data_IF_461396330192
#
_entry.id   IF_461396330192
#
_cell.length_a   1.000
_cell.length_b   1.000
_cell.length_c   1.000
_cell.angle_alpha   90.00
_cell.angle_beta   90.00
_cell.angle_gamma   90.00
#
_symmetry.space_group_name_H-M   'P 1'
#
loop_
_entity.id
_entity.type
_entity.pdbx_description
1 polymer ?
#
# COMPACT_ATOMS: atom_id res chain seq x y z
N UNK A 1 26.68 -18.94 -15.28
CA UNK A 1 25.53 -19.86 -14.55
C UNK A 1 25.31 -18.83 -13.78
N UNK A 2 24.59 -17.68 -13.48
CA UNK A 2 23.24 -17.31 -14.27
C UNK A 2 23.14 -16.05 -13.78
N UNK A 3 23.48 -15.16 -15.21
CA UNK A 3 23.35 -13.57 -15.34
C UNK A 3 21.85 -13.69 -15.45
N UNK A 4 21.20 -12.78 -14.19
CA UNK A 4 19.73 -13.03 -14.38
C UNK A 4 19.32 -11.86 -15.06
N UNK A 5 18.83 -11.89 -16.00
CA UNK A 5 18.32 -10.73 -16.73
C UNK A 5 17.98 -9.48 -15.84
N UNK A 6 18.57 -7.98 -16.10
CA UNK A 6 17.78 -7.39 -15.17
C UNK A 6 17.26 -6.05 -16.75
N UNK A 7 16.97 -6.79 -17.39
CA UNK A 7 16.65 -5.92 -18.73
C UNK A 7 15.00 -6.08 -19.42
N UNK A 8 14.25 -6.87 -18.29
CA UNK A 8 12.99 -7.20 -19.37
C UNK A 8 11.85 -6.45 -18.86
N UNK A 9 11.87 -4.92 -17.75
CA UNK A 9 11.32 -4.43 -17.52
C UNK A 9 10.84 -2.94 -17.43
N UNK A 10 11.97 -2.10 -18.49
CA UNK A 10 12.24 -0.93 -19.42
C UNK A 10 12.16 -1.20 -20.83
N UNK A 11 10.98 -1.46 -21.02
CA UNK A 11 10.13 -1.12 -22.40
C UNK A 11 10.17 0.11 -22.09
N UNK A 12 10.98 1.17 -22.75
CA UNK A 12 10.36 2.82 -23.17
C UNK A 12 9.16 1.80 -24.25
N UNK A 13 8.24 2.31 -24.12
CA UNK A 13 7.13 2.00 -25.33
C UNK A 13 7.48 3.12 -26.11
N UNK A 14 8.26 3.28 -27.10
CA UNK A 14 8.85 4.10 -27.75
C UNK A 14 7.56 4.57 -29.29
N UNK A 15 6.68 3.90 -28.82
CA UNK A 15 5.95 4.09 -30.07
C UNK A 15 5.21 5.27 -29.81
N UNK A 16 4.91 6.52 -31.06
CA UNK A 16 5.19 7.89 -31.35
C UNK A 16 3.28 7.94 -30.17
N UNK A 17 2.22 6.88 -30.48
CA UNK A 17 1.07 6.73 -30.14
C UNK A 17 1.08 6.89 -28.32
N UNK A 18 2.19 5.93 -27.79
CA UNK A 18 1.74 5.87 -26.21
C UNK A 18 2.63 7.27 -25.96
N UNK A 19 3.36 8.12 -26.77
CA UNK A 19 3.67 8.92 -26.02
C UNK A 19 3.15 10.43 -26.21
N UNK A 20 1.80 10.38 -27.13
CA UNK A 20 1.19 10.75 -26.90
C UNK A 20 -0.09 10.68 -25.71
N UNK A 21 -0.26 9.14 -25.69
CA UNK A 21 -1.47 9.53 -24.20
C UNK A 21 -0.70 9.97 -23.45
N UNK A 22 0.84 9.53 -22.90
CA UNK A 22 1.72 9.94 -21.45
C UNK A 22 1.90 11.55 -21.39
N UNK A 23 1.91 12.29 -22.55
CA UNK A 23 2.00 13.45 -22.87
C UNK A 23 0.48 14.06 -21.47
N UNK A 24 -0.75 13.56 -22.67
CA UNK A 24 -2.10 13.92 -22.24
C UNK A 24 -2.57 13.64 -20.72
N UNK A 25 -1.93 12.44 -19.88
CA UNK A 25 -2.03 12.41 -18.95
C UNK A 25 -1.17 12.82 -17.91
N UNK A 26 -0.18 13.65 -17.98
CA UNK A 26 0.94 14.36 -17.36
C UNK A 26 0.03 15.43 -17.17
N UNK A 27 -0.59 16.51 -18.03
CA UNK A 27 -1.36 17.64 -17.98
C UNK A 27 -2.29 17.31 -16.86
N UNK A 28 -2.82 16.27 -16.48
CA UNK A 28 -3.93 15.97 -15.60
C UNK A 28 -3.83 15.73 -13.93
N UNK A 29 -2.51 15.68 -14.01
CA UNK A 29 -1.62 14.98 -12.67
C UNK A 29 -1.35 16.59 -12.46
N UNK A 30 -1.32 16.85 -11.19
CA UNK A 30 -0.77 18.04 -10.28
C UNK A 30 0.67 18.33 -10.24
N UNK A 31 1.68 19.44 -11.05
CA UNK A 31 2.94 19.69 -10.47
C UNK A 31 3.69 19.09 -9.65
N UNK A 32 3.07 19.27 -8.47
CA UNK A 32 4.34 18.55 -7.37
C UNK A 32 4.36 17.38 -6.89
N UNK A 33 3.27 16.73 -7.65
CA UNK A 33 3.50 14.68 -7.76
C UNK A 33 4.03 14.52 -8.78
N UNK A 34 4.22 15.27 -10.05
CA UNK A 34 4.79 14.40 -11.18
C UNK A 34 6.37 14.56 -10.62
N UNK A 35 6.86 16.26 -10.70
CA UNK A 35 7.81 16.29 -10.29
C UNK A 35 8.42 15.57 -9.47
N UNK A 36 7.74 15.36 -8.49
CA UNK A 36 8.65 13.90 -7.82
C UNK A 36 8.74 12.56 -7.91
N UNK A 37 7.61 12.43 -8.85
CA UNK A 37 7.66 10.79 -9.73
C UNK A 37 8.68 10.53 -10.76
N UNK A 38 8.80 12.22 -11.39
CA UNK A 38 10.22 11.91 -12.59
C UNK A 38 11.61 12.14 -11.69
N UNK A 39 11.57 12.75 -10.61
CA UNK A 39 12.35 12.55 -9.88
C UNK A 39 13.60 10.97 -9.57
N UNK A 40 12.15 10.21 -9.22
CA UNK A 40 12.05 8.58 -9.08
C UNK A 40 12.78 8.02 -10.43
N UNK A 41 11.96 8.45 -11.12
CA UNK A 41 12.36 7.82 -12.70
C UNK A 41 13.55 8.29 -13.23
N UNK A 42 13.86 9.28 -13.17
CA UNK A 42 15.67 9.43 -13.28
C UNK A 42 16.74 9.15 -12.88
N UNK A 43 16.36 8.63 -11.64
CA UNK A 43 16.96 7.60 -10.88
C UNK A 43 17.49 6.48 -11.10
N UNK A 44 16.23 6.12 -11.97
CA UNK A 44 15.70 4.68 -12.21
C UNK A 44 14.98 3.74 -11.30
N UNK A 45 14.37 4.46 -10.73
CA UNK A 45 13.49 3.89 -9.71
C UNK A 45 12.42 4.18 -10.23
N UNK A 46 11.13 2.79 -9.80
CA UNK A 46 9.99 2.56 -9.80
C UNK A 46 9.26 3.94 -8.83
N UNK A 47 8.80 4.77 -9.61
CA UNK A 47 7.91 6.23 -9.29
C UNK A 47 6.53 5.43 -8.29
N UNK A 48 6.30 4.38 -8.34
CA UNK A 48 4.58 3.98 -7.90
C UNK A 48 4.87 2.65 -7.55
N UNK A 49 4.54 2.27 -6.62
CA UNK A 49 4.41 0.78 -6.19
C UNK A 49 3.68 0.14 -5.38
N UNK A 50 3.01 -1.12 -5.80
CA UNK A 50 1.55 -2.05 -4.85
C UNK A 50 2.60 -2.00 -3.23
N UNK A 51 1.75 -2.20 -2.61
CA UNK A 51 2.16 -2.79 -1.35
C UNK A 51 1.62 -3.92 -1.62
N UNK A 52 2.67 -5.20 -1.39
CA UNK A 52 2.11 -6.53 -0.92
C UNK A 52 2.44 -7.03 0.30
N UNK A 53 1.30 -7.68 1.00
CA UNK A 53 1.59 -8.41 2.76
C UNK A 53 2.29 -7.62 3.39
N UNK A 54 1.86 -6.01 3.22
CA UNK A 54 3.12 -5.14 4.25
C UNK A 54 3.84 -4.36 3.54
N UNK A 55 4.73 -5.25 2.61
CA UNK A 55 5.95 -4.71 1.95
C UNK A 55 5.82 -3.68 0.87
N UNK A 56 6.41 -2.72 0.90
CA UNK A 56 6.85 -2.16 -0.44
C UNK A 56 7.45 -2.84 -1.89
N UNK A 57 7.02 -3.02 -2.98
CA UNK A 57 7.97 -4.06 -4.29
C UNK A 57 8.79 -3.46 -4.80
N UNK A 58 9.16 -1.57 -4.59
CA UNK A 58 10.12 -1.17 -5.20
C UNK A 58 11.34 -1.39 -4.01
N UNK A 59 11.22 -0.96 -3.02
CA UNK A 59 12.57 -1.21 -2.09
C UNK A 59 12.37 -2.47 -0.75
N UNK A 60 11.52 -3.08 -1.23
CA UNK A 60 11.50 -4.62 -0.81
C UNK A 60 11.73 -4.59 0.69
N UNK A 61 11.01 -3.04 1.18
CA UNK A 61 11.37 -2.65 3.16
C UNK A 61 9.94 -3.15 3.09
N UNK A 62 9.49 -3.65 4.58
CA UNK A 62 8.07 -3.36 5.37
C UNK A 62 7.37 -2.13 5.54
N UNK A 63 6.38 -1.96 5.27
CA UNK A 63 5.60 -0.48 5.63
C UNK A 63 4.94 -0.56 6.72
N UNK A 64 5.24 0.59 7.69
CA UNK A 64 4.80 0.96 8.91
C UNK A 64 3.17 0.27 8.85
N UNK A 65 2.74 0.04 9.99
CA UNK A 65 1.50 -0.48 10.35
C UNK A 65 0.71 0.97 9.98
N UNK A 66 0.67 2.38 10.61
CA UNK A 66 0.01 3.58 10.71
C UNK A 66 0.34 3.87 9.02
N UNK A 67 1.01 3.72 7.70
CA UNK A 67 1.03 3.67 6.75
C UNK A 67 -0.43 3.19 5.90
N UNK A 68 0.50 2.01 6.49
CA UNK A 68 -0.85 0.72 6.01
C UNK A 68 -2.23 1.09 6.16
N UNK A 69 -2.75 1.94 7.49
CA UNK A 69 -4.06 1.82 7.86
C UNK A 69 -4.61 3.13 7.10
N UNK A 70 -3.08 4.14 6.40
CA UNK A 70 -4.29 5.50 6.07
C UNK A 70 -4.20 5.02 4.73
N UNK A 71 -3.42 4.04 3.86
CA UNK A 71 -3.46 3.43 2.53
C UNK A 71 -4.62 2.60 2.59
N UNK A 72 -5.53 2.25 3.67
CA UNK A 72 -6.49 1.50 3.70
C UNK A 72 -7.66 2.51 3.51
N UNK A 73 -7.83 3.94 4.01
CA UNK A 73 -8.74 4.75 3.95
C UNK A 73 -9.02 5.20 2.37
N UNK A 74 -7.86 5.31 2.22
CA UNK A 74 -7.80 5.77 0.22
C UNK A 74 -7.64 7.06 0.30
N UNK A 75 -7.79 7.95 1.34
CA UNK A 75 -8.09 9.75 1.67
C UNK A 75 -6.86 10.23 1.34
N UNK A 76 -5.68 9.61 0.83
CA UNK A 76 -4.05 10.71 0.70
C UNK A 76 -3.37 10.06 -0.02
N UNK A 77 -2.91 10.45 -0.90
CA UNK A 77 -1.13 9.80 -1.60
C UNK A 77 -0.15 9.54 -0.82
N UNK A 78 -0.07 8.42 -0.22
CA UNK A 78 0.83 8.15 0.74
C UNK A 78 2.48 7.50 0.06
N UNK A 79 3.51 8.17 1.08
CA UNK A 79 4.85 7.59 0.44
C UNK A 79 5.64 6.92 1.10
N UNK A 80 6.13 5.91 0.17
CA UNK A 80 7.55 5.26 1.48
C UNK A 80 8.10 5.85 1.50
N UNK A 81 8.22 5.84 3.27
CA UNK A 81 9.42 6.36 4.43
C UNK A 81 10.83 5.98 3.64
N UNK A 82 11.03 4.90 2.95
CA UNK A 82 12.48 4.41 2.80
C UNK A 82 12.86 4.85 1.52
N UNK A 83 11.87 4.41 0.13
CA UNK A 83 11.94 4.55 -0.87
C UNK A 83 11.33 6.05 -1.45
N UNK A 84 10.72 6.68 -1.06
CA UNK A 84 9.74 7.86 -1.67
C UNK A 84 9.22 7.51 -2.42
N UNK A 85 8.51 6.61 -2.45
CA UNK A 85 7.73 5.97 -3.67
C UNK A 85 6.11 5.79 -3.42
N UNK A 86 5.71 6.43 -4.29
CA UNK A 86 4.00 6.52 -4.07
C UNK A 86 3.57 4.99 -3.83
N UNK A 87 2.56 4.77 -2.62
CA UNK A 87 2.54 3.47 -3.00
C UNK A 87 0.72 3.69 -2.81
N UNK A 88 0.24 2.16 -3.24
CA UNK A 88 -1.06 2.10 -3.46
C UNK A 88 -1.29 0.65 -2.83
N UNK A 89 -2.64 0.60 -2.22
CA UNK A 89 -3.14 -0.93 -1.89
C UNK A 89 -3.99 -1.51 -2.99
N UNK A 90 -3.29 -2.30 -3.89
CA UNK A 90 -4.16 -2.89 -4.50
C UNK A 90 -5.33 -4.16 -3.82
N UNK A 91 -6.55 -3.85 -5.03
CA UNK A 91 -8.15 -4.47 -4.47
C UNK A 91 -8.06 -5.93 -3.90
N UNK A 92 -7.20 -6.70 -4.00
CA UNK A 92 -6.91 -7.89 -3.84
C UNK A 92 -6.79 -8.11 -2.21
N UNK A 93 -5.80 -7.06 -1.88
CA UNK A 93 -4.98 -7.04 -0.38
C UNK A 93 -5.66 -6.06 0.26
N UNK A 94 -6.59 -5.28 0.24
CA UNK A 94 -7.39 -4.48 0.65
C UNK A 94 -8.52 -5.45 0.93
N UNK A 95 -9.20 -6.74 0.06
CA UNK A 95 -9.68 -7.61 0.68
C UNK A 95 -9.09 -8.72 1.90
N UNK A 96 -7.64 -9.38 1.51
CA UNK A 96 -7.12 -10.20 2.32
C UNK A 96 -6.89 -9.28 3.83
N UNK A 97 -6.65 -7.98 4.20
CA UNK A 97 -6.57 -7.42 5.28
C UNK A 97 -7.66 -6.79 6.01
N UNK A 98 -8.95 -6.89 5.39
CA UNK A 98 -10.24 -6.89 5.80
C UNK A 98 -10.53 -8.00 6.75
N UNK A 99 -10.72 -7.50 8.57
CA UNK A 99 -10.82 -8.49 9.04
C UNK A 99 -11.77 -9.24 8.67
N UNK A 100 -11.40 -11.03 8.68
CA UNK A 100 -12.69 -12.10 8.28
C UNK A 100 -13.59 -11.67 10.01
N UNK A 101 -14.56 -11.09 9.99
CA UNK A 101 -15.03 -10.77 11.15
C UNK A 101 -15.21 -12.03 12.26
N UNK A 102 -14.68 -11.90 13.30
CA UNK A 102 -14.59 -12.81 14.09
C UNK A 102 -15.96 -13.38 14.47
N UNK A 103 -16.29 -14.36 13.91
CA UNK A 103 -17.48 -15.17 14.21
C UNK A 103 -17.33 -15.14 15.52
N UNK A 104 -18.51 -14.31 16.62
CA UNK A 104 -18.83 -14.17 17.86
C UNK A 104 -18.72 -15.25 18.57
N UNK A 105 -17.71 -15.95 19.13
CA UNK A 105 -16.92 -16.82 20.34
C UNK A 105 -17.79 -15.80 21.50
N UNK A 106 -19.20 -16.36 21.77
CA UNK A 106 -19.69 -15.79 23.02
C UNK A 106 -19.07 -16.17 24.13
N UNK A 107 -18.20 -15.25 24.72
CA UNK A 107 -18.17 -15.52 26.03
C UNK A 107 -18.95 -15.09 26.75
N UNK A 108 -19.53 -15.82 27.33
CA UNK A 108 -20.42 -16.07 28.20
C UNK A 108 -20.60 -15.28 30.10
N UNK A 109 -20.91 -14.21 29.98
CA UNK A 109 -20.67 -13.17 31.38
C UNK A 109 -21.69 -14.13 32.35
N UNK A 110 -20.68 -14.81 33.37
CA UNK A 110 -21.29 -15.66 34.15
C UNK A 110 -21.50 -14.23 35.42
N UNK A 111 -22.91 -14.26 35.68
CA UNK A 111 -22.99 -13.10 36.78
C UNK A 111 -22.85 -13.72 38.16
N UNK A 112 -21.62 -13.01 38.84
CA UNK A 112 -21.12 -13.44 39.53
C UNK A 112 -23.17 -13.01 41.26
N UNK A 113 -23.79 -13.65 41.56
CA UNK A 113 -24.72 -13.68 42.23
C UNK A 113 -24.60 -14.50 43.89
N UNK A 114 -24.32 -13.98 44.53
CA UNK A 114 -24.19 -14.94 45.80
C UNK A 114 -24.41 -13.71 46.70
N UNK A 115 -25.24 -12.87 46.78
CA UNK A 115 -26.04 -13.56 48.16
C UNK A 115 -25.79 -13.08 49.39
N UNK A 116 -26.33 -12.04 50.23
CA UNK A 116 -26.90 -11.54 51.87
C UNK A 116 -27.00 -12.52 52.70
N UNK A 117 -26.31 -12.72 53.38
CA UNK A 117 -26.87 -13.48 54.72
C UNK A 117 -25.46 -13.53 55.98
N UNK A 118 -25.31 -13.26 56.74
CA UNK A 118 -25.04 -13.74 58.27
C UNK A 118 -23.66 -13.36 58.77
N UNK A 119 -23.56 -12.77 59.83
CA UNK A 119 -23.95 -12.54 61.34
C UNK A 119 -23.23 -12.46 62.44
N UNK A 120 -23.37 -11.64 63.34
CA UNK A 120 -22.85 -11.37 64.62
C UNK A 120 -22.06 -10.12 64.82
#
# INVERSE_FOLDING_TARGET
MLSAQPTLLRVPSTSPEHQAVVAGLREQVPNPILAHYLRLVEQGRKGVAPVRHGVCTACHMRVPASMTGSLMKQDDLTLCENCGCYLFLPAEEMQAMLPKKPVAAAVGRKTRRTSEAAAV
#
